data_IF_247931311714
#
_entry.id   IF_247931311714
#
_cell.length_a   1.000
_cell.length_b   1.000
_cell.length_c   1.000
_cell.angle_alpha   90.00
_cell.angle_beta   90.00
_cell.angle_gamma   90.00
#
_symmetry.space_group_name_H-M   'P 1'
#
loop_
_entity.id
_entity.type
_entity.pdbx_description
1 polymer ?
#
# COMPACT_ATOMS: atom_id res chain seq x y z
N UNK A 1 8.98 8.45 -8.53
CA UNK A 1 9.15 6.67 -8.18
C UNK A 1 9.74 6.11 -9.84
N UNK A 2 10.85 5.66 -9.61
CA UNK A 2 11.47 5.02 -11.18
C UNK A 2 10.31 3.64 -11.51
N UNK A 3 9.95 3.58 -12.77
CA UNK A 3 9.43 2.89 -13.82
C UNK A 3 9.37 1.51 -13.22
N UNK A 4 10.44 0.61 -12.98
CA UNK A 4 10.62 -0.80 -12.55
C UNK A 4 10.14 -0.92 -11.66
N UNK A 5 10.27 -0.15 -10.17
CA UNK A 5 10.04 0.43 -8.90
C UNK A 5 8.27 0.29 -8.97
N UNK A 6 7.75 1.27 -9.68
CA UNK A 6 6.65 1.65 -9.73
C UNK A 6 5.63 0.22 -10.49
N UNK A 7 6.07 -0.57 -11.45
CA UNK A 7 5.96 -2.03 -12.14
C UNK A 7 5.39 -2.96 -11.09
N UNK A 8 6.45 -3.07 -10.34
CA UNK A 8 6.03 -4.24 -8.83
C UNK A 8 5.45 -4.08 -8.09
N UNK A 9 5.11 -2.84 -7.51
CA UNK A 9 4.11 -2.66 -6.95
C UNK A 9 2.07 -2.71 -7.75
N UNK A 10 2.52 -2.97 -8.70
CA UNK A 10 1.43 -2.98 -9.55
C UNK A 10 1.23 -5.11 -9.92
N UNK A 11 2.02 -5.33 -9.74
CA UNK A 11 2.00 -7.03 -9.50
C UNK A 11 1.17 -8.04 -8.40
N UNK A 12 0.63 -9.05 -8.79
CA UNK A 12 0.10 -9.81 -7.98
C UNK A 12 1.14 -10.83 -7.51
N UNK A 13 2.45 -10.82 -7.23
CA UNK A 13 2.97 -11.36 -6.40
C UNK A 13 3.51 -12.00 -4.90
N UNK A 14 3.31 -12.84 -4.81
CA UNK A 14 3.59 -13.17 -3.31
C UNK A 14 5.06 -13.21 -2.72
N UNK A 15 5.01 -13.23 -1.54
CA UNK A 15 6.57 -12.98 -0.74
C UNK A 15 7.71 -13.30 -1.28
N UNK A 16 7.99 -14.44 -1.58
CA UNK A 16 9.01 -15.30 -1.89
C UNK A 16 8.77 -15.19 -3.12
N UNK A 17 8.15 -14.94 -4.05
CA UNK A 17 8.34 -14.29 -5.74
C UNK A 17 8.79 -12.57 -5.45
N UNK A 18 8.49 -12.02 -5.16
CA UNK A 18 8.92 -11.32 -5.01
C UNK A 18 10.16 -10.66 -5.32
N UNK A 19 10.60 -10.14 -5.91
CA UNK A 19 12.51 -9.31 -6.00
C UNK A 19 13.31 -8.77 -4.68
N UNK A 20 14.39 -9.38 -4.53
CA UNK A 20 14.85 -8.39 -3.38
C UNK A 20 15.53 -7.15 -3.32
N UNK A 21 14.92 -5.82 -3.00
CA UNK A 21 15.05 -4.76 -3.63
C UNK A 21 16.77 -3.83 -3.14
N UNK A 22 17.24 -3.42 -3.53
CA UNK A 22 18.46 -2.67 -3.06
C UNK A 22 18.25 -1.49 -1.95
N UNK A 23 19.14 -0.89 -1.07
CA UNK A 23 19.11 0.26 -0.53
C UNK A 23 18.61 1.39 -1.00
N UNK A 24 19.31 1.80 -1.69
CA UNK A 24 18.40 2.71 -2.43
C UNK A 24 16.55 3.03 -2.85
N UNK A 25 16.16 1.58 -3.66
CA UNK A 25 14.63 1.77 -3.89
C UNK A 25 13.87 1.30 -2.68
N UNK A 26 14.38 0.81 -1.42
CA UNK A 26 14.10 1.01 0.32
C UNK A 26 13.79 2.09 0.86
N UNK A 27 14.91 3.33 0.40
CA UNK A 27 14.58 4.42 0.58
C UNK A 27 13.44 5.46 -0.22
N UNK A 28 13.41 4.96 -1.23
CA UNK A 28 12.20 5.87 -2.36
C UNK A 28 10.92 4.84 -1.49
N UNK A 29 10.91 3.64 -1.29
CA UNK A 29 9.34 2.79 -0.82
C UNK A 29 9.14 3.75 0.34
N UNK A 30 9.94 3.63 1.44
CA UNK A 30 9.55 4.54 2.67
C UNK A 30 9.18 5.76 1.99
N UNK A 31 9.91 6.69 1.65
CA UNK A 31 9.43 8.26 1.30
C UNK A 31 7.94 7.59 0.74
N UNK A 32 7.70 6.62 -0.48
CA UNK A 32 6.48 6.73 -1.33
C UNK A 32 5.31 6.57 0.18
N UNK A 33 5.93 5.02 0.90
CA UNK A 33 4.48 5.12 1.74
C UNK A 33 4.24 5.76 3.12
N UNK A 34 5.05 6.70 3.16
CA UNK A 34 5.00 7.95 4.16
C UNK A 34 3.85 9.52 3.66
N UNK A 35 4.67 9.03 1.59
CA UNK A 35 3.46 10.60 1.41
C UNK A 35 2.21 9.96 0.87
N UNK A 36 1.67 8.75 0.88
CA UNK A 36 0.78 8.09 1.06
C UNK A 36 -0.28 7.72 2.31
N UNK A 37 -0.21 8.75 3.39
CA UNK A 37 -0.98 8.72 4.41
C UNK A 37 -1.93 9.46 4.17
N UNK A 38 -3.08 9.23 3.87
CA UNK A 38 -4.87 9.82 3.69
C UNK A 38 -5.06 10.95 4.64
N UNK A 39 -5.77 11.95 4.62
CA UNK A 39 -5.82 12.54 5.56
C UNK A 39 -6.83 11.89 6.70
N UNK A 40 -6.96 12.06 7.78
CA UNK A 40 -7.72 11.13 9.04
C UNK A 40 -8.78 11.70 8.45
N UNK A 41 -10.32 11.94 9.15
CA UNK A 41 -11.75 12.35 9.65
C UNK A 41 -11.45 13.00 10.68
N UNK A 42 -11.89 14.51 10.28
CA UNK A 42 -12.23 15.37 11.78
C UNK A 42 -13.84 14.49 12.33
N UNK A 43 -14.09 14.86 13.27
CA UNK A 43 -15.52 14.32 14.07
C UNK A 43 -16.69 15.44 13.76
N UNK A 44 -16.29 16.64 13.09
CA UNK A 44 -17.55 17.22 12.49
C UNK A 44 -17.61 17.06 11.09
N UNK A 45 -16.79 16.57 10.22
CA UNK A 45 -17.12 16.36 8.99
C UNK A 45 -17.79 14.48 8.97
N UNK A 46 -17.80 14.05 10.34
CA UNK A 46 -18.19 12.00 10.82
C UNK A 46 -19.84 13.08 10.73
N UNK A 47 -20.00 14.06 11.82
CA UNK A 47 -21.47 14.29 12.27
C UNK A 47 -21.86 14.68 10.97
N UNK A 48 -21.52 15.53 9.64
CA UNK A 48 -22.40 15.93 8.72
C UNK A 48 -22.31 15.15 8.04
N UNK A 49 -21.73 14.01 7.87
CA UNK A 49 -21.91 13.10 6.84
C UNK A 49 -22.99 12.15 7.31
N UNK A 50 -22.76 11.83 8.77
CA UNK A 50 -24.24 10.76 9.19
C UNK A 50 -25.64 11.54 9.56
N UNK A 51 -25.62 13.06 9.79
CA UNK A 51 -26.81 13.90 9.44
C UNK A 51 -27.22 14.00 8.42
N UNK A 52 -26.64 14.27 7.42
CA UNK A 52 -27.02 13.93 5.60
C UNK A 52 -27.40 12.21 5.55
N UNK A 53 -27.29 11.44 6.49
CA UNK A 53 -27.43 10.15 6.04
C UNK A 53 -28.65 9.85 6.77
N UNK A 54 -29.38 10.55 7.91
CA UNK A 54 -30.13 10.66 8.91
C UNK A 54 -31.22 11.10 7.85
N UNK A 55 -31.09 12.30 7.21
CA UNK A 55 -31.94 13.23 6.77
C UNK A 55 -32.44 12.61 5.16
N UNK A 56 -31.72 11.48 4.61
CA UNK A 56 -32.35 11.03 3.52
C UNK A 56 -32.12 10.03 3.29
N UNK A 57 -32.41 8.90 4.65
CA UNK A 57 -32.51 8.02 4.65
C UNK A 57 -33.97 7.50 5.96
N UNK A 58 -34.68 6.48 5.87
CA UNK A 58 -35.47 6.18 6.81
C UNK A 58 -34.89 5.53 8.65
N UNK A 59 -35.02 6.71 8.95
CA UNK A 59 -34.43 6.18 10.47
C UNK A 59 -35.84 5.84 11.01
N UNK A 60 -34.99 4.91 12.41
CA UNK A 60 -35.68 5.28 13.50
C UNK A 60 -36.18 6.16 14.25
N UNK A 61 -38.10 6.49 14.97
CA UNK A 61 -38.14 8.06 15.84
C UNK A 61 -37.34 7.55 16.77
N UNK A 62 -36.39 8.50 17.05
CA UNK A 62 -35.52 8.37 18.53
C UNK A 62 -35.49 9.52 19.73
N UNK A 63 -35.52 9.42 20.63
CA UNK A 63 -35.78 10.37 21.51
C UNK A 63 -34.22 11.21 21.06
N UNK A 64 -34.22 12.75 21.52
CA UNK A 64 -33.09 13.44 21.07
C UNK A 64 -32.00 12.89 22.09
N UNK A 65 -31.86 12.07 23.19
CA UNK A 65 -30.79 11.67 24.20
C UNK A 65 -30.09 10.07 23.46
N UNK A 66 -31.18 9.27 22.85
CA UNK A 66 -31.36 8.34 21.94
C UNK A 66 -30.17 8.60 20.82
N UNK A 67 -30.83 9.95 20.11
CA UNK A 67 -30.01 9.93 18.89
C UNK A 67 -29.05 10.40 19.14
N UNK A 68 -28.94 11.38 19.99
CA UNK A 68 -27.07 11.86 20.61
C UNK A 68 -26.47 10.85 21.15
N UNK A 69 -26.87 9.67 21.72
CA UNK A 69 -25.89 8.66 22.01
C UNK A 69 -25.36 7.63 20.83
N UNK A 70 -26.37 7.63 19.74
CA UNK A 70 -25.92 6.67 18.73
C UNK A 70 -25.03 7.51 17.94
N UNK A 71 -25.94 9.06 18.03
CA UNK A 71 -24.51 10.01 16.76
C UNK A 71 -23.17 9.81 17.61
N UNK A 72 -22.95 9.69 19.12
CA UNK A 72 -21.21 9.82 19.63
C UNK A 72 -20.75 8.47 19.12
N UNK A 73 -21.67 7.49 19.48
CA UNK A 73 -21.65 6.39 19.21
C UNK A 73 -21.12 5.59 17.76
N UNK A 74 -21.14 6.04 16.85
CA UNK A 74 -21.09 5.92 15.15
C UNK A 74 -19.91 6.90 15.17
N UNK A 75 -19.57 8.36 15.91
CA UNK A 75 -18.70 9.09 15.23
C UNK A 75 -17.41 8.43 16.31
N UNK A 76 -17.30 8.23 17.15
CA UNK A 76 -15.99 6.64 18.16
C UNK A 76 -15.51 5.73 16.34
N UNK A 77 -16.94 5.19 16.30
CA UNK A 77 -16.54 3.77 15.63
C UNK A 77 -15.90 4.56 14.09
N UNK A 78 -16.08 5.57 13.42
CA UNK A 78 -15.73 5.85 11.94
C UNK A 78 -14.44 6.82 12.31
N UNK A 79 -13.83 7.02 13.43
CA UNK A 79 -12.69 8.34 13.64
C UNK A 79 -11.73 7.33 13.31
N UNK A 80 -11.47 6.04 13.14
CA UNK A 80 -10.63 5.46 12.66
C UNK A 80 -10.12 5.51 11.19
N UNK A 81 -10.75 5.77 10.63
CA UNK A 81 -10.92 5.52 9.01
C UNK A 81 -11.17 7.06 8.81
N UNK A 82 -10.05 7.20 7.32
CA UNK A 82 -9.36 8.12 6.37
C UNK A 82 -10.56 8.39 5.66
N UNK A 83 -10.51 9.98 6.13
CA UNK A 83 -11.53 10.67 5.09
C UNK A 83 -11.98 10.38 3.83
N UNK A 84 -10.98 9.95 3.17
CA UNK A 84 -11.61 9.37 1.55
C UNK A 84 -12.31 8.22 1.50
N UNK A 85 -11.77 7.37 2.44
CA UNK A 85 -12.59 5.73 2.72
C UNK A 85 -14.00 6.22 3.07
N UNK A 86 -14.20 7.11 3.68
CA UNK A 86 -15.74 7.72 4.78
C UNK A 86 -16.59 8.76 3.48
N UNK A 87 -16.10 8.82 2.56
CA UNK A 87 -16.57 9.81 1.57
C UNK A 87 -17.03 8.78 0.63
N UNK A 88 -16.16 7.85 0.02
CA UNK A 88 -16.64 6.93 -1.05
C UNK A 88 -17.29 5.79 -0.35
N UNK A 89 -17.22 5.64 0.95
CA UNK A 89 -18.49 4.81 1.70
C UNK A 89 -19.68 4.82 1.71
N UNK A 90 -20.55 6.04 2.11
CA UNK A 90 -21.25 6.73 2.28
C UNK A 90 -22.04 7.03 0.82
N UNK A 91 -21.14 7.51 -0.28
CA UNK A 91 -21.74 7.16 -1.20
C UNK A 91 -22.31 6.16 -1.72
N UNK A 92 -21.70 4.96 -0.96
CA UNK A 92 -21.93 3.46 -1.60
C UNK A 92 -23.27 3.18 -0.70
N UNK A 93 -23.42 3.80 0.72
CA UNK A 93 -24.37 3.60 1.32
C UNK A 93 -25.78 4.02 0.77
N UNK A 94 -25.98 5.42 0.07
CA UNK A 94 -26.82 6.31 -0.55
C UNK A 94 -27.54 5.47 -1.50
N UNK A 95 -26.56 4.83 -2.23
CA UNK A 95 -27.00 4.07 -3.65
C UNK A 95 -27.64 2.27 -3.02
N UNK A 96 -27.20 1.75 -2.31
CA UNK A 96 -26.95 0.37 -1.84
C UNK A 96 -28.36 0.15 -0.93
N UNK A 97 -27.89 1.06 0.55
CA UNK A 97 -28.56 0.84 1.83
C UNK A 97 -30.27 0.99 1.45
N UNK A 98 -31.16 0.45 2.28
CA UNK A 98 -32.11 0.78 2.32
C UNK A 98 -33.22 1.67 2.88
N UNK A 99 -31.92 1.28 4.11
CA UNK A 99 -32.29 1.88 5.92
C UNK A 99 -31.10 2.69 6.50
N UNK A 100 -31.11 3.27 7.62
CA UNK A 100 -29.70 3.59 8.11
C UNK A 100 -28.81 2.32 8.82
N UNK A 101 -27.48 2.60 7.88
CA UNK A 101 -26.70 1.32 7.87
C UNK A 101 -26.14 0.79 9.27
N UNK A 102 -26.60 0.15 9.99
CA UNK A 102 -25.16 -0.44 11.60
C UNK A 102 -23.44 -0.09 11.17
N UNK A 103 -23.49 0.49 12.05
CA UNK A 103 -21.71 0.07 11.79
C UNK A 103 -21.02 -0.73 11.46
N UNK A 104 -21.16 -2.37 11.90
CA UNK A 104 -21.02 -3.20 11.10
C UNK A 104 -21.29 -3.41 9.66
N UNK A 105 -22.27 -3.09 8.79
CA UNK A 105 -22.41 -2.48 7.79
C UNK A 105 -21.62 -1.43 7.32
N UNK A 106 -21.29 -0.69 7.72
CA UNK A 106 -20.32 0.75 7.34
C UNK A 106 -18.89 -0.06 7.29
N UNK A 107 -18.13 -0.89 7.87
CA UNK A 107 -17.64 -1.59 7.67
C UNK A 107 -17.49 -2.52 6.86
N UNK A 108 -18.37 -3.13 6.59
CA UNK A 108 -18.16 -3.97 5.29
C UNK A 108 -18.10 -3.55 3.99
N UNK A 109 -19.01 -2.24 4.18
CA UNK A 109 -18.68 -1.59 2.61
C UNK A 109 -17.34 -0.50 2.95
N UNK A 110 -16.75 0.15 3.82
CA UNK A 110 -15.48 0.75 4.01
C UNK A 110 -14.16 -0.17 3.46
N UNK A 111 -13.85 -1.98 4.62
CA UNK A 111 -13.49 -2.90 4.04
C UNK A 111 -12.65 -3.24 2.65
N UNK A 112 -13.30 -3.18 1.46
CA UNK A 112 -13.00 -3.48 0.08
C UNK A 112 -12.84 -1.88 -0.45
N UNK A 113 -12.96 -0.62 -0.16
CA UNK A 113 -12.46 0.40 -0.46
C UNK A 113 -11.60 0.87 0.31
N UNK A 114 -11.02 0.50 1.43
CA UNK A 114 -9.53 0.49 1.82
C UNK A 114 -8.68 0.14 1.11
N UNK A 115 -9.01 -1.50 1.47
CA UNK A 115 -8.05 -2.64 0.25
C UNK A 115 -7.79 -2.36 -0.95
N UNK A 116 -7.93 -1.43 -1.42
CA UNK A 116 -7.99 -0.54 -2.80
C UNK A 116 -7.06 0.48 -3.05
N UNK A 117 -7.66 0.58 -1.88
CA UNK A 117 -6.54 2.03 -1.39
C UNK A 117 -4.76 1.48 -0.98
N UNK A 118 -5.26 0.85 -0.32
CA UNK A 118 -3.66 0.36 0.35
C UNK A 118 -2.62 -1.02 -0.35
N UNK A 119 -3.76 -0.66 -1.48
CA UNK A 119 -3.12 -2.24 -2.31
C UNK A 119 -1.20 -2.17 -2.51
N UNK A 120 -1.59 -0.81 -3.12
CA UNK A 120 -0.27 -0.67 -3.49
C UNK A 120 0.87 -0.17 -2.43
N UNK A 121 0.51 0.05 -1.51
CA UNK A 121 1.31 0.69 0.52
C UNK A 121 1.33 -0.61 0.62
N UNK A 122 0.93 -1.56 1.02
CA UNK A 122 0.98 -2.72 1.56
C UNK A 122 1.81 -3.31 0.79
N UNK A 123 1.92 -3.69 -0.55
CA UNK A 123 2.90 -4.20 -1.50
C UNK A 123 4.53 -3.39 -1.38
N UNK A 124 4.13 -2.09 -1.33
CA UNK A 124 5.28 -1.50 -0.94
C UNK A 124 5.96 -2.04 0.24
N UNK A 125 5.31 -2.22 1.44
CA UNK A 125 5.72 -2.97 3.01
C UNK A 125 6.16 -3.99 2.78
N UNK A 126 5.59 -5.06 1.68
CA UNK A 126 6.22 -6.24 1.38
C UNK A 126 7.34 -6.29 0.89
N UNK A 127 8.20 -5.72 0.43
CA UNK A 127 8.70 -4.75 -0.40
C UNK A 127 10.45 -5.04 0.56
N UNK A 128 9.41 -3.79 1.27
CA UNK A 128 10.43 -3.25 2.11
C UNK A 128 10.88 -4.25 3.45
N UNK A 129 9.75 -5.24 4.00
CA UNK A 129 10.23 -6.36 5.13
C UNK A 129 11.13 -7.17 4.19
N UNK A 130 11.04 -7.57 2.95
CA UNK A 130 11.87 -8.35 2.04
C UNK A 130 13.28 -8.16 2.35
N UNK A 131 13.42 -6.96 1.67
CA UNK A 131 14.89 -6.24 2.11
C UNK A 131 15.26 -6.28 2.93
N UNK A 132 14.56 -5.45 4.55
CA UNK A 132 15.21 -5.72 5.69
C UNK A 132 15.26 -7.45 6.04
N UNK A 133 14.80 -8.47 5.86
CA UNK A 133 15.19 -9.61 5.90
C UNK A 133 16.15 -10.10 4.96
N UNK A 134 16.65 -9.81 3.90
CA UNK A 134 16.78 -11.05 2.92
C UNK A 134 17.86 -10.12 2.59
N UNK A 135 18.12 -9.38 2.25
CA UNK A 135 18.94 -8.27 1.70
C UNK A 135 20.69 -8.31 2.44
N UNK A 136 21.46 -8.67 1.82
CA UNK A 136 22.58 -8.57 2.09
C UNK A 136 23.69 -7.13 1.14
N UNK A 137 24.81 -6.91 1.80
CA UNK A 137 26.13 -6.05 0.70
C UNK A 137 26.16 -6.83 -0.27
N UNK A 138 26.40 -6.55 -1.62
CA UNK A 138 27.40 -7.40 -2.06
C UNK A 138 28.28 -7.73 -1.66
N UNK A 139 28.90 -8.97 -1.23
CA UNK A 139 29.99 -9.36 -1.08
C UNK A 139 30.76 -8.51 -2.31
N UNK A 140 31.87 -8.00 -1.75
CA UNK A 140 32.66 -7.77 -2.64
C UNK A 140 33.88 -8.85 -3.14
N UNK A 141 33.01 -9.30 -4.43
CA UNK A 141 34.01 -9.81 -4.82
C UNK A 141 35.32 -9.30 -5.08
N UNK A 142 36.45 -9.31 -4.03
CA UNK A 142 37.62 -9.09 -4.38
C UNK A 142 38.46 -9.72 -5.62
N UNK A 143 37.62 -9.64 -6.65
CA UNK A 143 38.44 -10.39 -7.63
C UNK A 143 39.53 -9.19 -7.85
N UNK A 144 40.54 -10.39 -7.39
CA UNK A 144 42.21 -9.69 -7.10
C UNK A 144 42.34 -9.08 -8.76
N UNK A 145 42.86 -7.59 -8.54
CA UNK A 145 43.87 -7.63 -9.72
C UNK A 145 44.38 -8.56 -10.71
N UNK A 146 44.73 -9.77 -9.85
CA UNK A 146 45.73 -10.75 -10.56
C UNK A 146 44.69 -11.50 -11.05
N UNK A 147 43.10 -12.02 -10.85
CA UNK A 147 42.39 -12.76 -11.47
C UNK A 147 41.70 -12.54 -12.38
N UNK A 148 41.74 -10.91 -12.86
CA UNK A 148 41.01 -10.24 -13.72
C UNK A 148 42.22 -10.16 -15.02
N UNK A 149 43.52 -10.20 -14.34
CA UNK A 149 44.79 -10.30 -15.15
C UNK A 149 44.96 -11.82 -15.94
N UNK A 150 44.70 -12.73 -14.93
CA UNK A 150 44.84 -14.29 -15.44
C UNK A 150 43.57 -14.22 -16.72
N UNK A 151 42.72 -14.06 -16.33
CA UNK A 151 41.28 -13.93 -17.27
C UNK A 151 41.43 -13.72 -18.20
N UNK A 152 42.40 -12.05 -18.00
CA UNK A 152 42.71 -11.38 -19.81
C UNK A 152 43.28 -11.94 -20.32
N UNK A 153 44.84 -12.24 -19.58
CA UNK A 153 45.40 -13.69 -20.52
C UNK A 153 44.85 -14.73 -20.96
N UNK A 154 44.19 -15.58 -20.51
CA UNK A 154 43.12 -16.68 -21.20
C UNK A 154 42.55 -16.38 -22.24
N UNK A 155 41.73 -15.22 -22.02
CA UNK A 155 41.12 -14.40 -22.90
C UNK A 155 42.05 -14.33 -24.94
N UNK A 156 43.19 -13.59 -24.06
CA UNK A 156 43.70 -13.09 -25.66
C UNK A 156 44.48 -14.42 -25.99
N UNK A 157 45.08 -15.08 -25.08
CA UNK A 157 45.85 -16.56 -25.85
C UNK A 157 44.70 -17.52 -26.40
N UNK A 158 43.53 -17.19 -25.62
CA UNK A 158 42.32 -18.15 -27.02
C UNK A 158 42.08 -17.78 -27.88
N UNK A 159 42.17 -16.12 -28.14
CA UNK A 159 41.86 -15.54 -29.59
C UNK A 159 42.46 -15.93 -30.32
N UNK A 160 43.92 -15.78 -30.40
CA UNK A 160 45.39 -16.13 -31.00
C UNK A 160 44.98 -17.39 -30.87
N UNK A 161 44.91 -18.85 -30.64
CA UNK A 161 44.73 -20.08 -30.69
C UNK A 161 43.41 -19.84 -32.18
N UNK A 162 42.12 -19.08 -32.37
CA UNK A 162 41.57 -19.43 -32.80
C UNK A 162 41.77 -18.47 -34.64
N UNK A 163 43.00 -17.62 -33.89
CA UNK A 163 42.92 -16.94 -35.29
C UNK A 163 44.41 -17.57 -36.41
N UNK A 164 44.72 -18.74 -35.70
CA UNK A 164 45.78 -19.68 -36.07
C UNK A 164 45.08 -20.59 -37.34
N UNK A 165 43.73 -21.16 -36.65
CA UNK A 165 42.61 -22.19 -38.13
C UNK A 165 42.33 -21.71 -38.93
N UNK A 166 42.90 -20.46 -39.18
CA UNK A 166 41.92 -20.06 -40.46
C UNK A 166 43.00 -19.38 -42.39
#
# INVERSE_FOLDING_TARGET
MPSKLSGLLDQRLTLPDLPVIGPVSAGQLRAYVDACQPPMSEPEQINRMLTRLANMMPSPRLSDDEAAERMATYRRALASHALPDLYAAFDQILRKCRFFPTIAEIEQIIAPIRAKRMARVNRAGLLLMKHEREWAPPVADVVSMEEVAALRRKARDGLAAAGEQR
#
